data_IF_691134646384
#
_entry.id   IF_691134646384
#
_cell.length_a   1.000
_cell.length_b   1.000
_cell.length_c   1.000
_cell.angle_alpha   90.00
_cell.angle_beta   90.00
_cell.angle_gamma   90.00
#
_symmetry.space_group_name_H-M   'P 1'
#
loop_
_entity.id
_entity.type
_entity.pdbx_description
1 polymer ?
#
# COMPACT_ATOMS: atom_id res chain seq x y z
N UNK A 1 6.59 -17.15 -20.51
CA UNK A 1 6.50 -16.21 -19.53
C UNK A 1 7.08 -14.81 -21.05
N UNK A 2 7.44 -15.53 -21.48
CA UNK A 2 8.19 -14.06 -22.85
C UNK A 2 7.34 -13.18 -23.72
N UNK A 3 5.82 -13.88 -23.42
CA UNK A 3 4.84 -12.72 -24.17
C UNK A 3 3.62 -12.08 -23.12
N UNK A 4 4.72 -11.88 -21.51
CA UNK A 4 4.04 -10.98 -20.94
C UNK A 4 3.92 -9.27 -21.35
N UNK A 5 2.67 -8.96 -21.81
CA UNK A 5 2.62 -7.57 -22.11
C UNK A 5 2.24 -6.52 -20.81
N UNK A 6 1.32 -6.55 -19.95
CA UNK A 6 1.47 -5.82 -18.62
C UNK A 6 1.48 -6.76 -17.48
N UNK A 7 1.90 -5.86 -16.62
CA UNK A 7 2.33 -6.92 -15.41
C UNK A 7 1.20 -5.33 -14.20
N UNK A 8 0.36 -5.84 -13.34
CA UNK A 8 -0.11 -5.20 -12.46
C UNK A 8 0.41 -5.51 -11.23
N UNK A 9 0.27 -4.54 -10.12
CA UNK A 9 0.47 -4.59 -9.10
C UNK A 9 -0.69 -3.94 -8.26
N UNK A 10 -1.40 -4.54 -7.19
CA UNK A 10 -2.32 -3.66 -6.44
C UNK A 10 -2.17 -4.12 -5.54
N UNK A 11 -2.79 -3.00 -4.44
CA UNK A 11 -2.22 -3.09 -3.33
C UNK A 11 -0.87 -3.36 -2.60
N UNK A 12 0.07 -2.64 -3.11
CA UNK A 12 1.86 -2.67 -3.39
C UNK A 12 2.35 -2.58 -2.26
N UNK A 13 1.66 -1.66 -1.43
CA UNK A 13 1.60 -1.13 0.56
C UNK A 13 1.66 -2.34 0.97
N UNK A 14 0.22 -3.42 0.96
CA UNK A 14 -0.43 -4.32 1.83
C UNK A 14 1.00 -5.77 1.64
N UNK A 15 1.27 -6.07 0.30
CA UNK A 15 2.22 -7.18 -0.34
C UNK A 15 3.59 -6.79 0.22
N UNK A 16 3.95 -5.85 0.54
CA UNK A 16 4.97 -5.44 1.43
C UNK A 16 4.87 -5.22 2.71
N UNK A 17 4.26 -5.11 3.85
CA UNK A 17 3.99 -4.95 5.05
C UNK A 17 3.63 -6.91 5.28
N UNK A 18 3.20 -7.38 4.53
CA UNK A 18 3.48 -8.78 4.46
C UNK A 18 4.81 -9.33 4.26
N UNK A 19 5.37 -8.90 3.59
CA UNK A 19 6.96 -9.33 3.71
C UNK A 19 7.13 -9.87 2.52
N UNK A 20 6.44 -9.93 0.90
CA UNK A 20 6.18 -10.86 0.09
C UNK A 20 7.50 -9.66 -0.75
N UNK A 21 8.34 -8.90 -0.23
CA UNK A 21 9.44 -8.36 -0.70
C UNK A 21 10.37 -9.21 -1.81
N UNK A 22 10.83 -10.18 -0.91
CA UNK A 22 11.89 -10.90 -1.53
C UNK A 22 11.00 -11.89 -2.53
N UNK A 23 10.19 -12.38 -2.94
CA UNK A 23 9.02 -13.54 -3.49
C UNK A 23 8.90 -12.26 -4.79
N UNK A 24 8.54 -11.03 -4.76
CA UNK A 24 7.94 -10.17 -5.78
C UNK A 24 9.56 -10.04 -6.35
N UNK A 25 10.73 -9.53 -5.98
CA UNK A 25 11.92 -9.51 -6.48
C UNK A 25 12.35 -10.43 -7.39
N UNK A 26 12.43 -12.26 -6.78
CA UNK A 26 12.30 -13.09 -7.48
C UNK A 26 11.39 -13.57 -8.42
N UNK A 27 10.01 -12.91 -8.84
CA UNK A 27 9.08 -12.94 -9.68
C UNK A 27 10.01 -11.94 -10.73
N UNK A 28 10.21 -11.01 -10.70
CA UNK A 28 10.35 -10.21 -11.59
C UNK A 28 11.80 -10.42 -12.38
N UNK A 29 12.72 -10.95 -11.96
CA UNK A 29 13.65 -11.95 -12.25
C UNK A 29 13.61 -12.54 -13.36
N UNK A 30 12.34 -13.47 -13.14
CA UNK A 30 11.79 -14.42 -14.41
C UNK A 30 10.97 -13.75 -15.10
N UNK A 31 10.74 -12.41 -15.54
CA UNK A 31 9.90 -11.82 -16.17
C UNK A 31 10.58 -10.85 -17.13
N UNK A 32 10.09 -10.93 -18.75
CA UNK A 32 10.59 -9.79 -19.42
C UNK A 32 11.11 -8.49 -19.02
N UNK A 33 11.92 -8.30 -19.36
CA UNK A 33 12.67 -6.78 -19.29
C UNK A 33 11.58 -5.60 -19.12
N UNK A 34 11.71 -5.01 -18.29
CA UNK A 34 10.52 -4.12 -17.90
C UNK A 34 10.50 -2.84 -18.90
N UNK A 35 10.92 -2.65 -19.57
CA UNK A 35 11.45 -1.81 -20.77
C UNK A 35 10.28 -2.49 -21.63
N UNK A 36 10.00 -3.76 -22.05
CA UNK A 36 9.47 -4.29 -23.30
C UNK A 36 7.55 -4.74 -22.76
N UNK A 37 7.48 -4.31 -21.62
CA UNK A 37 6.12 -4.67 -20.60
C UNK A 37 5.69 -3.18 -20.52
N UNK A 38 4.06 -2.87 -20.14
CA UNK A 38 3.53 -1.88 -19.50
C UNK A 38 3.21 -2.88 -18.14
N UNK A 39 4.12 -1.58 -17.02
CA UNK A 39 3.57 -2.13 -15.28
C UNK A 39 3.00 -1.07 -14.81
N UNK A 40 2.24 -1.32 -14.14
CA UNK A 40 0.98 -0.63 -13.15
C UNK A 40 1.61 -1.02 -11.58
N UNK A 41 1.40 0.07 -11.29
CA UNK A 41 1.62 0.33 -9.75
C UNK A 41 0.46 0.78 -8.81
N UNK A 42 -0.09 0.18 -8.17
CA UNK A 42 -1.37 0.79 -7.75
C UNK A 42 -1.22 0.68 -6.08
N UNK A 43 -0.79 1.90 -5.08
CA UNK A 43 -0.75 2.09 -3.70
C UNK A 43 -1.59 2.82 -2.88
N UNK A 44 -1.80 2.61 -1.83
CA UNK A 44 -3.02 3.37 -0.80
C UNK A 44 -1.97 4.45 -0.40
N UNK A 45 -0.50 3.88 -0.10
CA UNK A 45 0.51 4.74 0.52
C UNK A 45 1.76 4.90 -0.02
N UNK A 46 2.74 5.68 -0.10
CA UNK A 46 4.15 5.43 -0.71
C UNK A 46 5.05 5.57 0.06
N UNK A 47 5.26 4.71 1.04
CA UNK A 47 6.24 4.52 1.91
C UNK A 47 7.34 4.41 0.99
N UNK A 48 8.88 4.33 1.52
CA UNK A 48 9.78 3.91 1.17
C UNK A 48 10.33 2.99 0.71
N UNK A 49 9.98 2.21 1.18
CA UNK A 49 9.91 0.59 0.96
C UNK A 49 9.03 0.02 -0.67
N UNK A 50 7.83 1.14 -1.27
CA UNK A 50 7.47 0.89 -2.10
C UNK A 50 8.21 1.43 -3.42
N UNK A 51 8.93 2.52 -2.79
CA UNK A 51 10.22 3.37 -3.98
C UNK A 51 11.11 2.40 -4.35
N UNK A 52 11.28 1.43 -3.45
CA UNK A 52 12.25 0.26 -4.28
C UNK A 52 11.68 -0.47 -5.01
N UNK A 53 11.03 -1.11 -4.93
CA UNK A 53 10.02 -2.33 -5.48
C UNK A 53 9.64 -1.55 -7.12
N UNK A 54 8.83 -0.06 -6.86
CA UNK A 54 8.83 0.77 -8.29
C UNK A 54 10.49 1.21 -9.18
N UNK A 55 11.14 0.96 -8.65
CA UNK A 55 12.70 1.14 -9.50
C UNK A 55 12.82 -0.38 -9.91
N UNK A 56 12.48 -1.14 -9.38
CA UNK A 56 12.69 -2.52 -9.93
C UNK A 56 11.49 -3.09 -11.24
N UNK A 57 10.45 -2.52 -10.79
CA UNK A 57 9.42 -2.77 -11.97
C UNK A 57 9.02 -2.10 -12.72
N UNK A 58 8.94 -0.77 -12.56
CA UNK A 58 8.67 0.50 -13.31
C UNK A 58 9.73 0.48 -14.50
N UNK A 59 9.60 1.24 -15.74
CA UNK A 59 10.76 2.16 -16.37
C UNK A 59 10.90 3.07 -15.69
N UNK A 60 12.29 3.33 -16.35
CA UNK A 60 13.06 4.65 -15.25
C UNK A 60 12.10 5.64 -15.78
N UNK A 61 11.69 6.00 -16.86
CA UNK A 61 10.77 7.19 -17.20
C UNK A 61 9.42 6.45 -16.50
N UNK A 62 8.96 6.58 -15.53
CA UNK A 62 7.48 6.34 -15.57
C UNK A 62 6.37 7.47 -14.82
N UNK A 63 5.21 7.37 -15.69
CA UNK A 63 3.76 8.63 -14.60
C UNK A 63 3.99 8.30 -13.41
N UNK A 64 3.25 9.31 -12.61
CA UNK A 64 3.07 9.12 -11.44
C UNK A 64 1.65 9.97 -10.81
N UNK A 65 0.75 9.26 -10.44
CA UNK A 65 -0.78 9.70 -10.71
C UNK A 65 -1.11 9.90 -9.03
N UNK A 66 -0.83 10.90 -8.40
CA UNK A 66 -1.51 11.01 -7.11
C UNK A 66 -3.08 11.20 -7.43
N UNK A 67 -3.98 10.60 -6.89
CA UNK A 67 -5.27 10.88 -6.54
C UNK A 67 -5.49 10.99 -5.43
N UNK A 68 -4.88 11.20 -4.24
CA UNK A 68 -5.27 11.72 -3.06
C UNK A 68 -4.89 13.44 -2.56
N UNK A 69 -3.91 13.82 -3.36
CA UNK A 69 -3.68 15.12 -3.29
C UNK A 69 -3.88 15.94 -1.59
N UNK A 70 -3.85 16.98 -1.70
CA UNK A 70 -4.13 17.46 -0.20
C UNK A 70 -5.28 17.51 0.32
N UNK A 71 -5.96 16.70 -0.03
CA UNK A 71 -6.89 16.58 0.55
C UNK A 71 -7.39 16.14 1.77
N UNK A 72 -7.58 16.71 3.06
CA UNK A 72 -7.96 16.44 4.46
C UNK A 72 -8.31 15.29 4.50
N UNK A 73 -7.83 13.91 4.97
CA UNK A 73 -7.83 12.81 5.35
C UNK A 73 -9.49 13.20 6.43
N UNK A 74 -10.37 11.79 5.34
CA UNK A 74 -11.55 11.66 5.53
C UNK A 74 -11.95 12.06 7.20
N UNK A 75 -11.31 10.95 7.89
CA UNK A 75 -11.09 10.86 9.43
C UNK A 75 -11.28 12.41 10.07
N UNK A 76 -10.49 13.44 9.78
CA UNK A 76 -10.44 14.87 10.24
C UNK A 76 -12.20 15.15 10.72
N UNK A 77 -13.12 14.57 9.70
CA UNK A 77 -14.35 14.96 9.87
C UNK A 77 -15.04 14.26 10.78
N UNK A 78 -14.45 12.90 11.24
CA UNK A 78 -15.16 12.08 12.13
C UNK A 78 -15.13 12.50 14.12
N UNK A 79 -15.57 13.15 14.45
CA UNK A 79 -15.27 13.21 15.99
C UNK A 79 -14.92 11.88 16.32
N UNK A 80 -13.41 11.88 17.05
CA UNK A 80 -12.90 10.99 17.81
C UNK A 80 -12.87 11.46 19.16
N UNK A 81 -12.92 10.54 19.94
CA UNK A 81 -12.88 10.63 21.40
C UNK A 81 -11.94 9.19 21.64
N UNK A 82 -10.65 9.89 22.50
CA UNK A 82 -9.77 9.22 23.38
C UNK A 82 -10.09 8.55 24.92
N UNK A 83 -10.61 7.45 25.09
CA UNK A 83 -10.39 7.11 26.57
C UNK A 83 -9.66 6.27 27.15
N UNK A 84 -8.84 6.93 27.99
CA UNK A 84 -7.94 6.16 29.00
C UNK A 84 -8.47 5.49 30.38
N UNK A 85 -8.31 4.27 30.44
CA UNK A 85 -8.61 3.64 31.34
C UNK A 85 -7.68 2.25 31.67
N UNK A 86 -7.93 1.51 32.80
CA UNK A 86 -6.94 0.65 33.47
C UNK A 86 -7.80 -1.28 32.62
N UNK A 87 -7.13 -1.34 32.40
CA UNK A 87 -7.44 -2.73 31.44
C UNK A 87 -8.63 -3.54 31.37
N UNK A 88 -8.65 -3.90 33.17
CA UNK A 88 -9.74 -4.26 33.57
C UNK A 88 -11.70 -3.83 33.40
N UNK A 89 -11.45 -2.13 33.35
CA UNK A 89 -12.13 -1.79 33.00
C UNK A 89 -13.04 -1.67 31.46
N UNK A 90 -12.11 -2.51 30.46
CA UNK A 90 -12.49 -1.83 29.37
C UNK A 90 -13.58 -2.29 28.74
N UNK A 91 -14.26 -3.44 29.37
CA UNK A 91 -15.61 -3.90 28.47
C UNK A 91 -16.69 -2.62 29.27
N UNK A 92 -16.75 -2.71 30.99
CA UNK A 92 -17.37 -1.66 30.99
C UNK A 92 -17.55 -0.23 30.81
N UNK A 93 -16.62 0.86 30.23
CA UNK A 93 -16.29 1.37 29.22
C UNK A 93 -17.00 1.33 28.14
N UNK A 94 -16.32 0.20 27.35
CA UNK A 94 -17.05 0.15 26.33
C UNK A 94 -18.80 0.09 26.13
N UNK A 95 -19.24 -0.70 27.62
CA UNK A 95 -20.92 -0.75 27.87
C UNK A 95 -21.32 0.64 27.96
N UNK A 96 -20.39 1.63 28.31
CA UNK A 96 -21.34 2.89 28.81
C UNK A 96 -21.48 3.49 27.19
N UNK A 97 -19.96 3.61 26.55
CA UNK A 97 -19.89 4.43 25.47
C UNK A 97 -21.16 3.98 24.46
N UNK A 98 -21.74 2.83 24.39
CA UNK A 98 -23.22 2.02 23.76
C UNK A 98 -24.22 2.35 23.75
N UNK A 99 -24.38 2.92 25.03
CA UNK A 99 -25.54 3.43 25.20
C UNK A 99 -26.44 4.97 25.31
#
# INVERSE_FOLDING_TARGET
>A
MQSLKCLIFDEADQMLEMGFRPAITKMLTMLPSKNTRQTLLFSATMPKSILGIAQFALRTKYDAIDCVGEEQSTHERVPQVCIVHPIERQFVELGLVLQ
#
